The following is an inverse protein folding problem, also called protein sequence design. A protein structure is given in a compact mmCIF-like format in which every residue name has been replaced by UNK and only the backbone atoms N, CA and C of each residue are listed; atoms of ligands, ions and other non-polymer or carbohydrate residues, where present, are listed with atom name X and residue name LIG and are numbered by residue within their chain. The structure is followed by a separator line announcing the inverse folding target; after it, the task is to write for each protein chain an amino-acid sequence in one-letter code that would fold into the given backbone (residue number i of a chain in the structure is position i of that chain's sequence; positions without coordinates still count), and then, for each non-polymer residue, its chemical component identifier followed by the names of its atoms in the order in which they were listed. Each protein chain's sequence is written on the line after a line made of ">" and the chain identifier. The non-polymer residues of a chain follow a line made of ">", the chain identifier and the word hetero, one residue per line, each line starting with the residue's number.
data_IF_656655538717
#
_entry.id   IF_656655538717
#
_cell.length_a   1.000
_cell.length_b   1.000
_cell.length_c   1.000
_cell.angle_alpha   90.00
_cell.angle_beta   90.00
_cell.angle_gamma   90.00
#
_symmetry.space_group_name_H-M   'P 1'
#
loop_
_entity.id
_entity.type
_entity.pdbx_description
1 polymer ?
#
# COMPACT_ATOMS: atom_id res chain seq x y z
N UNK A 1 -20.51 -31.77 -80.85
CA UNK A 1 -21.30 -31.10 -80.00
C UNK A 1 -21.19 -31.45 -78.87
N UNK A 2 -21.25 -29.88 -78.28
CA UNK A 2 -20.57 -29.23 -76.91
C UNK A 2 -19.86 -30.25 -75.50
N UNK A 3 -18.78 -29.29 -75.57
CA UNK A 3 -17.69 -29.79 -74.77
C UNK A 3 -18.02 -28.08 -74.22
N UNK A 4 -18.42 -28.25 -72.67
CA UNK A 4 -18.94 -27.31 -71.81
C UNK A 4 -17.27 -27.75 -71.30
N UNK A 5 -16.68 -26.26 -71.00
CA UNK A 5 -15.44 -25.63 -70.34
C UNK A 5 -15.62 -25.96 -68.44
N UNK A 6 -14.67 -26.58 -68.17
CA UNK A 6 -14.83 -26.25 -66.41
C UNK A 6 -13.62 -25.58 -66.28
N UNK A 7 -13.23 -24.41 -65.36
CA UNK A 7 -12.30 -23.63 -65.39
C UNK A 7 -11.62 -24.39 -63.83
N UNK A 8 -10.53 -24.27 -63.45
CA UNK A 8 -9.99 -24.72 -61.66
C UNK A 8 -9.16 -23.29 -61.69
N UNK A 9 -9.95 -22.73 -60.66
CA UNK A 9 -9.15 -21.13 -60.44
C UNK A 9 -7.88 -22.12 -59.62
N UNK A 10 -6.67 -21.52 -59.59
CA UNK A 10 -5.57 -21.30 -58.17
C UNK A 10 -6.69 -20.58 -56.77
N UNK A 11 -6.73 -20.83 -55.42
CA UNK A 11 -6.90 -19.96 -55.01
C UNK A 11 -5.34 -19.72 -54.69
N UNK A 12 -5.03 -18.60 -54.31
CA UNK A 12 -4.18 -17.64 -53.43
C UNK A 12 -4.55 -18.12 -51.98
N UNK A 13 -3.64 -18.58 -50.80
CA UNK A 13 -3.85 -18.42 -49.40
C UNK A 13 -3.43 -17.15 -48.76
N UNK A 14 -4.19 -16.82 -48.50
CA UNK A 14 -4.24 -15.58 -47.59
C UNK A 14 -3.83 -16.25 -46.53
N UNK A 15 -2.44 -15.46 -45.55
CA UNK A 15 -2.02 -15.64 -44.33
C UNK A 15 -3.22 -15.01 -43.39
N UNK A 16 -4.01 -15.15 -42.44
CA UNK A 16 -4.21 -15.04 -41.46
C UNK A 16 -3.48 -14.94 -40.18
N UNK A 17 -3.38 -13.19 -40.21
CA UNK A 17 -2.58 -12.75 -38.76
C UNK A 17 -3.82 -13.03 -37.50
N UNK A 18 -3.10 -13.93 -36.49
CA UNK A 18 -4.05 -14.11 -35.44
C UNK A 18 -3.50 -12.96 -34.27
N UNK A 19 -3.94 -11.96 -34.34
CA UNK A 19 -4.18 -10.98 -33.15
C UNK A 19 -4.16 -11.66 -32.15
N UNK A 20 -3.13 -11.81 -30.87
CA UNK A 20 -3.08 -12.15 -29.97
C UNK A 20 -3.82 -10.84 -29.07
N UNK A 21 -5.02 -11.18 -28.60
CA UNK A 21 -5.70 -10.36 -27.10
C UNK A 21 -4.91 -10.44 -26.27
N UNK A 22 -4.44 -9.16 -25.96
CA UNK A 22 -3.78 -8.91 -25.00
C UNK A 22 -5.08 -9.23 -23.81
N UNK A 23 -4.84 -9.71 -23.26
CA UNK A 23 -5.83 -9.89 -21.66
C UNK A 23 -5.67 -8.92 -21.25
N UNK A 24 -6.54 -8.16 -20.85
CA UNK A 24 -6.90 -6.71 -19.86
C UNK A 24 -6.62 -8.22 -18.65
N UNK A 25 -6.00 -7.37 -17.33
CA UNK A 25 -5.63 -7.88 -16.23
C UNK A 25 -7.06 -7.70 -15.58
N UNK A 26 -7.92 -8.29 -14.81
CA UNK A 26 -9.00 -7.54 -14.11
C UNK A 26 -8.38 -6.50 -13.66
N UNK A 27 -9.28 -4.88 -13.50
CA UNK A 27 -9.00 -4.28 -13.17
C UNK A 27 -9.05 -4.55 -11.28
N UNK A 28 -8.09 -4.43 -10.29
CA UNK A 28 -8.27 -4.57 -9.07
C UNK A 28 -9.37 -3.52 -8.83
N UNK A 29 -10.16 -4.11 -7.62
CA UNK A 29 -11.08 -3.12 -7.20
C UNK A 29 -10.49 -1.87 -6.64
N UNK A 30 -11.26 -0.77 -7.11
CA UNK A 30 -10.28 0.61 -6.40
C UNK A 30 -10.59 0.51 -5.21
N UNK A 31 -9.67 0.74 -3.86
CA UNK A 31 -9.71 0.83 -2.63
C UNK A 31 -8.76 0.45 -1.64
N UNK A 32 -8.42 -0.77 -2.09
CA UNK A 32 -7.51 -1.71 -0.98
C UNK A 32 -6.75 -2.86 -1.45
N UNK A 33 -6.19 -3.45 -0.97
CA UNK A 33 -5.27 -4.70 -1.18
C UNK A 33 -4.64 -5.13 -0.04
N UNK A 34 -4.65 -6.41 -0.11
CA UNK A 34 -4.18 -7.00 1.32
C UNK A 34 -2.93 -7.63 0.75
N UNK A 35 -1.69 -7.57 2.17
CA UNK A 35 -0.54 -7.85 1.66
C UNK A 35 -0.48 -9.83 1.25
N UNK A 36 0.91 -9.91 0.23
CA UNK A 36 1.88 -11.17 0.31
C UNK A 36 2.73 -11.26 0.78
N UNK A 37 2.74 -12.71 1.49
CA UNK A 37 3.94 -13.50 2.42
C UNK A 37 4.38 -14.00 1.11
N UNK A 38 6.23 -14.16 1.98
CA UNK A 38 7.04 -15.80 1.25
C UNK A 38 7.23 -15.91 2.66
N UNK A 39 7.80 -16.99 2.65
CA UNK A 39 8.70 -17.71 4.26
C UNK A 39 9.75 -18.66 3.76
N UNK A 40 11.11 -18.07 3.77
CA UNK A 40 12.13 -18.98 3.20
C UNK A 40 13.07 -19.66 3.87
N UNK A 41 12.56 -20.21 5.45
CA UNK A 41 12.98 -21.23 6.06
C UNK A 41 12.08 -21.90 6.95
N UNK A 42 12.02 -23.06 7.03
CA UNK A 42 11.83 -24.19 8.23
C UNK A 42 12.13 -24.00 9.78
N UNK A 43 11.66 -24.08 10.55
CA UNK A 43 11.70 -23.20 12.22
C UNK A 43 13.14 -24.04 12.68
N UNK A 44 13.92 -23.35 13.87
CA UNK A 44 13.22 -22.71 14.68
C UNK A 44 13.22 -21.52 14.72
N UNK A 45 13.92 -20.46 13.61
CA UNK A 45 13.41 -19.48 13.43
C UNK A 45 13.75 -19.33 11.61
N UNK A 46 12.15 -18.80 11.00
CA UNK A 46 11.89 -18.83 9.92
C UNK A 46 12.15 -16.75 9.66
N UNK A 47 12.23 -16.59 8.35
CA UNK A 47 12.61 -15.95 7.44
C UNK A 47 11.36 -15.35 6.51
N UNK A 48 10.99 -14.50 6.02
CA UNK A 48 9.90 -14.21 4.79
C UNK A 48 10.07 -12.87 4.78
N UNK A 49 8.85 -12.19 3.55
CA UNK A 49 8.54 -11.09 3.57
C UNK A 49 7.48 -10.92 3.41
N UNK A 50 7.26 -9.66 3.76
CA UNK A 50 5.74 -9.06 3.30
C UNK A 50 5.86 -7.83 2.52
N UNK A 51 4.48 -7.88 1.39
CA UNK A 51 4.51 -6.33 0.99
C UNK A 51 2.66 -6.52 0.26
N UNK A 52 2.47 -5.42 0.29
CA UNK A 52 1.64 -4.73 0.05
C UNK A 52 2.08 -4.16 -1.58
N UNK A 53 1.20 -4.15 -2.81
CA UNK A 53 1.21 -3.22 -4.20
C UNK A 53 1.24 -1.94 -4.56
N UNK A 54 0.13 -1.47 -3.20
CA UNK A 54 0.34 0.42 -3.23
C UNK A 54 1.87 0.52 -2.87
N UNK A 55 2.06 1.55 -3.48
CA UNK A 55 3.40 2.58 -3.06
C UNK A 55 3.28 3.19 -2.29
N UNK A 56 4.29 2.58 -1.34
CA UNK A 56 4.30 3.50 0.26
C UNK A 56 3.42 2.63 1.20
N UNK A 57 2.70 1.65 0.44
CA UNK A 57 2.36 0.35 1.28
C UNK A 57 3.40 -0.40 2.40
N UNK A 58 3.15 -1.04 3.26
CA UNK A 58 3.68 -2.17 4.01
C UNK A 58 4.32 -3.47 3.06
N UNK A 59 5.79 -2.57 2.92
CA UNK A 59 6.88 -3.89 2.57
C UNK A 59 8.09 -3.86 3.34
N UNK A 60 8.63 -5.19 3.26
CA UNK A 60 9.86 -5.36 3.65
C UNK A 60 10.00 -6.86 4.14
N UNK A 61 10.42 -7.30 5.60
CA UNK A 61 10.98 -8.61 5.63
C UNK A 61 10.37 -8.81 7.14
N UNK A 62 10.23 -10.32 7.69
CA UNK A 62 10.13 -10.44 8.87
C UNK A 62 10.79 -11.39 9.66
N UNK A 63 10.96 -11.62 10.60
CA UNK A 63 11.89 -12.68 11.40
C UNK A 63 10.67 -13.65 12.20
N UNK A 64 10.69 -14.11 12.57
CA UNK A 64 9.90 -15.43 13.74
C UNK A 64 11.15 -16.31 14.05
N UNK A 65 10.31 -16.49 15.38
CA UNK A 65 10.56 -18.03 16.78
C UNK A 65 9.78 -18.87 16.52
N UNK A 66 8.53 -18.49 15.97
CA UNK A 66 7.36 -19.24 16.20
C UNK A 66 7.66 -21.12 16.05
N UNK A 67 7.00 -21.86 16.46
CA UNK A 67 6.92 -23.07 15.91
C UNK A 67 6.55 -23.60 14.80
N UNK A 68 5.38 -22.76 14.34
CA UNK A 68 4.33 -22.71 13.05
C UNK A 68 3.96 -22.12 12.25
N UNK A 69 5.28 -21.10 11.92
CA UNK A 69 4.81 -20.14 10.77
C UNK A 69 4.55 -20.88 9.49
N UNK A 70 3.86 -20.27 8.78
CA UNK A 70 2.85 -20.50 7.63
C UNK A 70 1.98 -19.83 6.93
N UNK A 71 1.79 -19.68 5.53
CA UNK A 71 1.66 -18.95 4.77
C UNK A 71 0.27 -19.48 4.64
N UNK A 72 -0.75 -18.88 5.01
CA UNK A 72 -2.56 -19.87 4.71
C UNK A 72 -3.16 -18.51 3.43
N UNK A 73 -3.75 -19.36 2.65
CA UNK A 73 -4.12 -18.63 1.46
C UNK A 73 -5.63 -18.02 1.70
N UNK A 74 -6.33 -18.17 3.09
CA UNK A 74 -7.48 -17.14 3.20
C UNK A 74 -8.62 -17.97 2.50
N UNK A 75 -8.77 -19.04 2.62
CA UNK A 75 -9.95 -19.58 1.82
C UNK A 75 -10.78 -19.85 2.89
N UNK A 76 -10.13 -20.46 3.70
CA UNK A 76 -11.14 -21.49 4.93
C UNK A 76 -11.29 -20.29 6.20
N UNK A 77 -10.51 -19.23 6.45
CA UNK A 77 -10.24 -18.39 7.82
C UNK A 77 -10.05 -17.09 6.90
N UNK A 78 -10.86 -16.01 6.75
CA UNK A 78 -10.88 -14.76 6.37
C UNK A 78 -11.66 -13.40 7.42
N UNK A 79 -10.93 -12.40 7.08
CA UNK A 79 -11.94 -11.09 7.24
C UNK A 79 -13.06 -10.80 6.16
N UNK A 80 -14.10 -11.03 6.89
CA UNK A 80 -15.53 -10.71 5.70
C UNK A 80 -15.02 -9.03 5.66
N UNK A 81 -16.06 -8.43 4.20
CA UNK A 81 -16.72 -7.07 4.31
C UNK A 81 -17.33 -6.67 5.31
N UNK A 82 -17.85 -7.28 5.99
CA UNK A 82 -18.97 -7.09 7.63
C UNK A 82 -17.78 -6.64 8.49
N UNK A 83 -16.67 -7.15 8.70
CA UNK A 83 -15.75 -6.77 9.81
C UNK A 83 -15.41 -5.11 9.61
N UNK A 84 -14.93 -4.52 11.20
CA UNK A 84 -14.40 -3.16 11.23
C UNK A 84 -13.51 -2.97 10.15
N UNK A 85 -12.45 -4.25 9.72
CA UNK A 85 -11.44 -3.88 8.81
C UNK A 85 -11.74 -4.04 7.89
N UNK A 86 -12.54 -5.27 7.31
CA UNK A 86 -13.12 -4.72 5.87
C UNK A 86 -14.10 -3.88 5.40
N UNK A 87 -14.29 -3.38 6.20
CA UNK A 87 -15.19 -1.98 5.53
C UNK A 87 -14.28 -1.07 5.60
N UNK A 88 -13.48 -1.25 6.02
CA UNK A 88 -12.15 -0.25 5.35
C UNK A 88 -10.93 -0.82 4.32
N UNK A 89 -11.14 -1.80 4.28
CA UNK A 89 -10.23 -2.67 3.25
C UNK A 89 -10.47 -3.92 2.66
N UNK A 90 -11.99 -4.14 2.50
CA UNK A 90 -12.52 -4.66 1.81
C UNK A 90 -12.38 -6.21 2.62
N UNK A 91 -13.02 -7.44 1.60
CA UNK A 91 -12.79 -8.84 2.39
C UNK A 91 -11.34 -9.11 2.21
N UNK A 92 -10.89 -10.35 2.87
CA UNK A 92 -9.31 -11.20 2.48
C UNK A 92 -9.74 -12.05 2.27
N UNK A 93 -11.35 -12.56 1.71
CA UNK A 93 -11.18 -13.91 1.70
C UNK A 93 -10.47 -14.18 0.60
N UNK A 94 -10.04 -15.77 0.48
CA UNK A 94 -8.81 -15.86 -0.66
C UNK A 94 -7.36 -15.21 -0.89
N UNK A 95 -7.38 -13.87 0.27
CA UNK A 95 -6.39 -12.79 0.30
C UNK A 95 -5.35 -13.93 1.34
N UNK A 96 -3.60 -13.90 1.23
CA UNK A 96 -2.84 -14.23 2.20
C UNK A 96 -3.12 -13.82 3.52
N UNK A 97 -2.68 -14.65 4.33
CA UNK A 97 -2.01 -14.40 5.53
C UNK A 97 -1.34 -15.41 6.62
N UNK A 98 -0.40 -14.90 7.22
CA UNK A 98 0.58 -14.90 8.53
C UNK A 98 -0.46 -16.18 9.54
N UNK A 99 0.17 -17.02 9.92
CA UNK A 99 0.06 -18.03 10.92
C UNK A 99 1.04 -18.40 12.02
N UNK A 100 1.14 -18.16 13.49
CA UNK A 100 1.93 -18.66 14.34
C UNK A 100 1.19 -18.81 14.95
N UNK A 101 2.55 -19.45 16.21
CA UNK A 101 2.18 -20.14 17.30
C UNK A 101 3.57 -19.75 18.24
N UNK A 102 3.37 -20.29 19.38
CA UNK A 102 4.25 -19.94 20.29
C UNK A 102 5.77 -20.48 19.70
N UNK A 103 7.03 -20.14 20.74
CA UNK A 103 8.15 -20.81 20.41
C UNK A 103 8.49 -22.20 21.43
N UNK A 104 9.67 -23.20 21.07
CA UNK A 104 9.87 -23.50 21.47
C UNK A 104 9.61 -24.16 23.13
N UNK A 105 9.07 -25.72 23.74
CA UNK A 105 8.70 -25.23 24.69
C UNK A 105 7.61 -24.42 25.26
N UNK A 106 6.71 -23.97 24.26
CA UNK A 106 5.23 -23.15 24.39
C UNK A 106 5.69 -22.07 25.75
N UNK A 107 7.06 -21.27 25.21
CA UNK A 107 7.45 -20.16 25.55
C UNK A 107 6.97 -19.22 24.41
N UNK A 108 6.96 -17.59 24.74
CA UNK A 108 6.30 -16.47 23.75
C UNK A 108 7.24 -16.66 22.81
N UNK A 109 6.44 -16.37 21.85
CA UNK A 109 7.39 -16.33 20.38
C UNK A 109 6.98 -14.62 20.08
N UNK A 110 8.11 -14.15 19.51
CA UNK A 110 8.43 -13.25 18.83
C UNK A 110 8.27 -13.26 17.18
N UNK A 111 7.42 -12.35 16.58
CA UNK A 111 7.89 -12.22 15.50
C UNK A 111 8.37 -10.21 14.95
N UNK A 112 9.21 -10.13 14.20
CA UNK A 112 9.31 -8.67 13.80
C UNK A 112 9.68 -8.54 12.45
N UNK A 113 8.48 -7.54 12.02
CA UNK A 113 8.68 -7.15 10.44
C UNK A 113 9.35 -5.98 10.61
N UNK A 114 10.26 -6.06 9.83
CA UNK A 114 11.11 -4.29 9.49
C UNK A 114 10.77 -4.19 7.66
N UNK A 115 10.21 -2.84 7.60
CA UNK A 115 9.88 -2.12 6.80
C UNK A 115 10.74 -1.29 6.11
N UNK A 116 11.49 -1.99 4.54
CA UNK A 116 12.32 -1.32 3.81
C UNK A 116 12.12 0.22 3.63
N UNK A 117 10.36 0.32 3.38
CA UNK A 117 9.90 1.96 3.21
C UNK A 117 9.47 1.92 4.79
N UNK A 118 9.50 3.29 5.18
CA UNK A 118 8.44 3.30 6.14
C UNK A 118 6.74 3.54 5.47
N UNK A 119 5.78 2.60 5.82
CA UNK A 119 4.51 3.00 4.84
C UNK A 119 3.67 3.84 5.33
N UNK A 120 3.36 5.09 4.68
CA UNK A 120 2.12 5.59 4.63
C UNK A 120 1.62 5.91 5.90
N UNK A 121 1.67 6.40 6.80
CA UNK A 121 0.71 6.65 8.17
C UNK A 121 -0.87 6.74 8.21
N UNK A 122 -1.42 6.26 8.11
CA UNK A 122 -3.14 6.14 7.67
C UNK A 122 -3.26 5.30 6.97
N UNK A 123 -2.79 5.14 5.76
CA UNK A 123 -2.81 4.41 4.98
C UNK A 123 -3.09 2.84 4.68
N UNK A 124 -2.44 2.23 5.74
CA UNK A 124 -2.55 0.69 6.02
C UNK A 124 -2.46 0.28 7.19
N UNK A 125 -3.41 -1.06 7.75
CA UNK A 125 -3.57 -1.31 8.67
C UNK A 125 -3.32 -3.22 8.54
N UNK A 126 -3.27 -3.29 10.44
CA UNK A 126 -3.17 -4.65 10.73
C UNK A 126 -3.83 -5.15 11.53
N UNK A 127 -4.20 -6.72 11.30
CA UNK A 127 -5.65 -7.59 12.07
C UNK A 127 -4.67 -8.40 12.72
N UNK A 128 -4.60 -8.73 14.19
CA UNK A 128 -4.34 -9.86 15.00
C UNK A 128 -5.66 -10.51 14.86
N UNK A 129 -5.84 -12.46 14.41
CA UNK A 129 -7.10 -12.61 14.85
C UNK A 129 -6.40 -14.14 15.18
N UNK A 130 -7.76 -14.86 15.60
CA UNK A 130 -7.53 -15.99 17.02
C UNK A 130 -6.81 -15.23 17.84
N UNK A 131 -7.11 -14.24 18.83
CA UNK A 131 -6.72 -13.98 20.02
C UNK A 131 -7.76 -14.16 21.11
N UNK A 132 -7.89 -14.89 21.25
CA UNK A 132 -8.99 -15.69 22.56
C UNK A 132 -7.92 -16.24 23.84
N UNK A 133 -7.59 -17.46 23.33
CA UNK A 133 -6.82 -18.28 24.56
C UNK A 133 -5.47 -17.60 24.30
N UNK A 134 -4.93 -16.34 24.22
CA UNK A 134 -3.45 -15.90 24.34
C UNK A 134 -3.76 -14.49 24.48
N UNK A 135 -2.28 -13.94 24.57
CA UNK A 135 -2.18 -12.18 24.59
C UNK A 135 -1.32 -12.14 23.50
N UNK A 136 -1.56 -10.94 22.76
CA UNK A 136 -0.11 -10.69 21.68
C UNK A 136 0.05 -9.16 22.65
N UNK A 137 1.53 -8.73 22.73
CA UNK A 137 1.92 -7.77 22.98
C UNK A 137 2.54 -6.89 22.01
N UNK A 138 2.03 -6.03 21.39
CA UNK A 138 2.92 -5.13 20.25
C UNK A 138 3.50 -4.15 20.46
N UNK A 139 4.70 -4.21 19.74
CA UNK A 139 5.62 -2.88 19.57
C UNK A 139 6.28 -1.70 18.32
N UNK A 140 6.27 -1.08 18.65
CA UNK A 140 7.17 -0.70 17.18
C UNK A 140 7.98 0.80 17.12
N UNK A 141 8.75 0.61 16.51
CA UNK A 141 10.14 1.79 16.44
C UNK A 141 9.69 2.30 14.87
N UNK A 142 9.96 3.74 15.41
CA UNK A 142 9.97 4.78 14.10
C UNK A 142 10.95 4.94 13.63
N UNK A 143 11.52 5.25 12.35
CA UNK A 143 12.69 5.73 11.75
C UNK A 143 13.55 6.36 12.79
N UNK A 144 13.32 6.92 13.48
CA UNK A 144 13.79 7.43 14.67
C UNK A 144 14.76 6.77 15.49
N UNK A 145 14.24 5.31 15.35
CA UNK A 145 14.31 4.64 16.58
C UNK A 145 13.80 4.93 17.64
N UNK A 146 13.37 5.72 18.18
CA UNK A 146 11.95 6.04 18.91
C UNK A 146 10.68 4.97 19.45
N UNK A 147 10.17 4.14 20.15
CA UNK A 147 9.85 3.63 20.43
C UNK A 147 7.79 4.44 20.68
N UNK A 148 6.68 3.77 19.67
CA UNK A 148 6.19 4.58 19.66
C UNK A 148 4.73 4.23 20.55
N UNK A 149 3.95 4.79 20.53
CA UNK A 149 2.93 4.58 22.10
C UNK A 149 1.77 4.17 21.53
N UNK A 150 0.92 3.61 22.80
CA UNK A 150 -0.39 3.15 22.36
C UNK A 150 -1.09 3.49 21.27
N UNK A 151 -1.21 5.41 21.48
CA UNK A 151 -1.93 6.15 20.44
C UNK A 151 -1.49 6.01 18.68
N UNK A 152 -0.19 6.10 18.98
CA UNK A 152 0.24 6.04 17.81
C UNK A 152 0.47 4.84 16.98
N UNK A 153 0.27 3.65 17.31
CA UNK A 153 0.13 2.36 17.20
C UNK A 153 -1.47 1.83 16.79
N UNK A 154 -2.69 3.39 17.29
CA UNK A 154 -3.64 3.34 16.47
C UNK A 154 -4.96 2.31 16.61
N UNK A 155 -4.54 1.53 17.79
CA UNK A 155 -5.70 0.45 17.92
C UNK A 155 -7.32 0.83 17.28
N UNK A 156 -7.70 0.35 16.59
CA UNK A 156 -9.22 1.09 16.47
C UNK A 156 -10.73 -0.09 16.95
N UNK A 157 -10.37 -1.04 17.24
CA UNK A 157 -10.68 -1.83 17.76
C UNK A 157 -11.51 -3.54 17.81
N UNK A 158 -12.17 -4.09 18.61
CA UNK A 158 -11.87 -5.57 18.90
C UNK A 158 -13.16 -5.99 17.93
N UNK A 159 -13.18 -7.03 17.67
CA UNK A 159 -14.51 -7.99 16.93
C UNK A 159 -14.33 -8.93 16.59
N UNK A 160 -15.17 -10.19 16.19
CA UNK A 160 -14.95 -11.47 15.65
C UNK A 160 -15.46 -12.06 14.49
N UNK A 161 -14.45 -12.51 13.44
CA UNK A 161 -14.33 -12.48 11.82
C UNK A 161 -15.47 -13.62 12.08
N UNK A 162 -15.99 -14.55 12.72
CA UNK A 162 -16.84 -15.42 12.47
C UNK A 162 -18.39 -15.03 12.57
N UNK A 163 -18.31 -13.70 12.82
CA UNK A 163 -19.97 -13.19 12.56
C UNK A 163 -19.66 -12.19 11.66
N UNK A 164 -19.45 -13.03 10.61
CA UNK A 164 -19.48 -12.29 9.54
C UNK A 164 -20.28 -13.51 8.40
N UNK A 165 -20.83 -12.80 7.08
CA UNK A 165 -21.60 -13.44 5.96
C UNK A 165 -20.70 -12.57 4.47
N UNK A 166 -20.09 -13.66 4.21
CA UNK A 166 -20.27 -15.03 3.79
C UNK A 166 -19.32 -15.55 5.41
N UNK A 167 -19.60 -16.75 5.67
CA UNK A 167 -18.62 -17.24 7.22
C UNK A 167 -17.71 -17.76 6.84
N UNK A 168 -16.46 -17.84 7.43
CA UNK A 168 -15.61 -18.56 7.00
C UNK A 168 -15.47 -19.96 7.73
N UNK A 169 -15.19 -21.43 6.70
CA UNK A 169 -15.50 -22.38 7.14
C UNK A 169 -14.85 -22.74 8.67
N UNK A 170 -13.71 -22.33 8.59
CA UNK A 170 -13.27 -22.67 10.37
C UNK A 170 -13.95 -22.17 11.45
N UNK A 171 -14.93 -21.63 10.68
CA UNK A 171 -15.75 -20.86 12.11
C UNK A 171 -17.48 -21.76 12.30
N UNK A 172 -17.09 -23.08 12.99
CA UNK A 172 -17.82 -24.41 12.92
C UNK A 172 -18.93 -24.57 13.92
N UNK A 173 -18.88 -23.96 15.33
CA UNK A 173 -19.62 -23.68 16.17
C UNK A 173 -19.46 -22.32 17.25
N UNK A 174 -20.29 -21.74 17.61
CA UNK A 174 -20.61 -21.00 18.56
C UNK A 174 -21.53 -19.97 18.16
N UNK A 175 -21.75 -18.68 19.50
CA UNK A 175 -21.66 -17.73 19.41
C UNK A 175 -21.08 -16.33 18.62
N UNK A 176 -20.09 -16.60 18.11
CA UNK A 176 -18.97 -15.56 17.71
C UNK A 176 -18.68 -14.32 18.84
N UNK A 177 -19.12 -14.41 19.87
CA UNK A 177 -19.15 -13.28 20.38
C UNK A 177 -18.10 -12.98 21.57
N UNK A 178 -16.72 -13.72 21.42
CA UNK A 178 -15.87 -13.36 21.79
C UNK A 178 -14.40 -12.33 20.95
N UNK A 179 -14.12 -11.51 21.75
CA UNK A 179 -13.14 -10.40 21.92
C UNK A 179 -12.32 -10.23 22.65
N UNK A 180 -10.75 -10.02 21.91
CA UNK A 180 -9.72 -9.35 22.48
C UNK A 180 -9.87 -8.29 23.74
N UNK A 181 -9.58 -8.21 24.55
CA UNK A 181 -9.83 -6.63 25.59
C UNK A 181 -8.15 -6.23 25.12
N UNK A 182 -8.36 -4.60 24.44
CA UNK A 182 -6.80 -4.01 24.51
C UNK A 182 -6.51 -2.87 25.91
N UNK A 183 -5.31 -3.46 26.43
CA UNK A 183 -4.82 -2.55 27.13
C UNK A 183 -3.70 -1.66 26.89
N UNK A 184 -3.74 -0.60 26.45
CA UNK A 184 -3.08 0.62 26.09
C UNK A 184 -1.83 1.30 27.11
N UNK A 185 -1.83 0.72 28.16
CA UNK A 185 -0.72 0.75 29.20
C UNK A 185 0.63 -0.21 28.63
N UNK A 186 0.14 -1.17 28.43
CA UNK A 186 1.28 -1.84 27.96
C UNK A 186 1.59 -2.55 26.80
N UNK A 187 0.53 -2.15 26.04
CA UNK A 187 -0.03 -2.40 24.67
C UNK A 187 0.14 -3.73 23.80
N UNK A 188 -1.19 -4.62 24.58
CA UNK A 188 -1.40 -5.51 24.71
C UNK A 188 -2.89 -6.24 23.95
N UNK A 189 -3.01 -7.11 23.28
CA UNK A 189 -4.48 -7.55 23.15
C UNK A 189 -4.18 -8.53 24.44
N UNK A 190 -5.40 -8.90 24.88
CA UNK A 190 -5.51 -9.90 25.61
C UNK A 190 -6.56 -10.81 25.11
N UNK A 191 -6.61 -11.94 24.92
CA UNK A 191 -7.80 -13.15 24.74
C UNK A 191 -8.71 -13.46 26.50
N UNK A 192 -9.54 -13.29 25.82
CA UNK A 192 -11.04 -13.80 26.88
C UNK A 192 -10.20 -15.08 28.08
N UNK A 193 -9.31 -16.11 27.53
CA UNK A 193 -8.82 -17.42 28.11
C UNK A 193 -9.48 -18.39 27.75
N UNK A 194 -10.71 -18.18 26.92
CA UNK A 194 -11.55 -19.05 26.32
C UNK A 194 -10.78 -19.52 24.87
N UNK A 195 -10.43 -20.61 24.49
CA UNK A 195 -9.90 -21.21 23.20
C UNK A 195 -11.70 -21.09 22.22
N UNK A 196 -11.85 -20.52 21.19
CA UNK A 196 -12.86 -20.29 20.70
C UNK A 196 -12.55 -19.83 19.15
N UNK A 197 -13.09 -19.18 18.59
CA UNK A 197 -12.52 -18.85 16.74
C UNK A 197 -13.22 -17.59 16.60
N UNK A 198 -12.37 -16.74 16.12
CA UNK A 198 -12.31 -15.29 15.12
C UNK A 198 -12.47 -14.40 15.77
N UNK A 199 -12.28 -14.33 17.31
CA UNK A 199 -11.80 -13.39 17.97
C UNK A 199 -10.49 -12.17 17.58
N UNK A 200 -10.59 -11.36 17.02
CA UNK A 200 -10.02 -10.50 16.56
C UNK A 200 -9.77 -9.31 17.01
N UNK A 201 -8.54 -8.08 16.68
CA UNK A 201 -8.75 -7.03 16.91
C UNK A 201 -7.69 -6.15 15.75
N UNK A 202 -7.64 -5.09 15.39
CA UNK A 202 -7.17 -4.16 14.33
C UNK A 202 -6.10 -2.81 14.74
N UNK A 203 -5.34 -2.65 14.23
CA UNK A 203 -4.73 -1.25 14.07
C UNK A 203 -4.68 -0.14 13.32
N UNK A 204 -4.81 0.54 13.13
CA UNK A 204 -4.20 1.77 11.68
C UNK A 204 -3.38 2.60 12.41
N UNK A 205 -1.77 2.34 12.41
CA UNK A 205 -1.18 3.11 12.67
C UNK A 205 -0.80 4.64 11.95
N UNK A 206 -0.92 5.32 13.49
CA UNK A 206 -1.10 7.39 12.62
C UNK A 206 0.55 7.74 12.49
N UNK A 207 1.71 7.15 12.93
CA UNK A 207 2.55 7.11 13.17
C UNK A 207 3.59 6.37 11.89
N UNK A 208 5.20 6.85 11.67
CA UNK A 208 5.80 5.88 10.71
C UNK A 208 6.30 4.56 11.68
N UNK A 209 6.33 3.83 11.24
CA UNK A 209 6.41 1.97 11.69
C UNK A 209 8.03 1.94 10.83
N UNK A 210 9.14 2.35 11.54
CA UNK A 210 10.40 1.01 10.48
C UNK A 210 10.31 -0.44 11.22
N UNK A 211 9.79 -0.15 12.41
CA UNK A 211 9.64 -2.46 12.74
C UNK A 211 8.65 -2.52 13.68
N UNK A 212 7.72 -3.09 13.66
CA UNK A 212 6.49 -3.53 14.48
C UNK A 212 7.24 -5.29 14.84
N UNK A 213 7.11 -5.11 15.81
CA UNK A 213 7.03 -6.65 17.14
C UNK A 213 5.96 -7.24 18.09
N UNK A 214 5.47 -8.04 17.00
CA UNK A 214 4.17 -8.83 17.98
C UNK A 214 5.31 -9.95 18.81
N UNK A 215 4.58 -9.87 20.24
CA UNK A 215 4.79 -11.19 21.51
C UNK A 215 3.64 -12.07 21.55
N UNK A 216 3.44 -12.62 21.29
CA UNK A 216 2.32 -13.84 21.12
C UNK A 216 2.69 -14.60 22.58
N UNK A 217 1.67 -14.97 23.42
CA UNK A 217 1.93 -15.68 24.63
C UNK A 217 0.73 -16.75 24.83
N UNK A 218 0.90 -17.91 25.78
CA UNK A 218 -0.54 -18.32 25.60
C UNK A 218 -0.86 -18.90 26.79
N UNK A 219 -2.09 -18.05 27.08
CA UNK A 219 -2.81 -18.30 28.71
C UNK A 219 -3.52 -19.89 28.59
N UNK A 220 -3.95 -20.69 27.41
CA UNK A 220 -4.72 -21.64 27.53
C UNK A 220 -4.66 -22.47 26.19
N UNK A 221 -4.77 -24.00 26.23
CA UNK A 221 -4.67 -24.28 24.76
C UNK A 221 -3.62 -24.92 23.69
N UNK A 222 -3.45 -24.73 22.70
CA UNK A 222 -3.14 -25.19 22.05
C UNK A 222 -2.68 -24.21 20.68
N UNK A 223 -2.69 -22.55 21.04
CA UNK A 223 -3.73 -21.64 20.33
C UNK A 223 -2.03 -20.81 19.28
N UNK A 224 -2.91 -20.66 17.85
CA UNK A 224 -2.05 -20.49 16.99
C UNK A 224 -3.05 -18.70 16.75
N UNK A 225 -2.33 -17.82 16.16
CA UNK A 225 -2.88 -16.84 15.94
C UNK A 225 -1.84 -15.82 14.09
N UNK A 226 -3.07 -14.94 13.95
CA UNK A 226 -3.35 -14.87 12.40
C UNK A 226 -3.26 -13.35 12.59
N UNK A 227 -2.28 -13.07 11.25
CA UNK A 227 -1.94 -11.38 10.92
C UNK A 227 -1.83 -10.97 9.56
N UNK A 228 -3.00 -10.28 9.20
CA UNK A 228 -3.14 -9.75 8.00
C UNK A 228 -2.17 -8.09 7.94
N UNK A 229 -1.62 -7.94 6.79
CA UNK A 229 -1.57 -6.50 6.53
C UNK A 229 -2.71 -6.08 5.34
N UNK A 230 -3.12 -5.23 5.12
CA UNK A 230 -3.68 -4.23 4.24
C UNK A 230 -3.36 -2.35 4.00
N UNK A 231 -3.69 -2.33 2.77
CA UNK A 231 -3.26 -1.18 2.45
C UNK A 231 -4.80 -0.47 1.46
N UNK A 232 -5.29 0.79 2.09
CA UNK A 232 -5.76 1.59 1.13
C UNK A 232 -5.18 2.03 -0.08
N UNK A 233 -5.60 1.75 -1.28
CA UNK A 233 -4.92 2.69 -2.86
C UNK A 233 -6.04 4.27 -3.13
N UNK A 234 -5.31 5.32 -3.43
CA UNK A 234 -5.72 5.97 -4.01
C UNK A 234 -4.70 6.79 -5.11
N UNK A 235 -5.62 7.49 -6.02
CA UNK A 235 -4.51 7.81 -7.61
C UNK A 235 -4.45 9.82 -6.71
N UNK A 236 -3.35 10.07 -7.22
CA UNK A 236 -2.55 12.03 -7.03
C UNK A 236 -2.83 12.22 -8.94
N UNK A 237 -3.33 12.95 -9.15
CA UNK A 237 -3.64 13.42 -10.76
C UNK A 237 -3.72 14.74 -10.81
N UNK A 238 -3.41 15.38 -11.74
CA UNK A 238 -3.53 16.83 -11.85
C UNK A 238 -2.90 17.15 -13.22
N UNK A 239 -2.78 18.42 -14.10
CA UNK A 239 -2.27 18.58 -15.35
C UNK A 239 -1.20 19.48 -15.28
N UNK A 240 -0.23 19.69 -16.26
CA UNK A 240 0.34 20.47 -16.36
C UNK A 240 0.23 21.68 -17.27
N UNK A 241 0.10 22.91 -17.35
CA UNK A 241 -0.40 23.52 -18.71
C UNK A 241 1.06 24.61 -18.81
N UNK A 242 1.03 24.87 -20.15
CA UNK A 242 1.87 26.38 -20.45
C UNK A 242 0.94 27.86 -20.31
N UNK A 243 1.21 28.56 -19.75
CA UNK A 243 0.63 30.19 -19.64
C UNK A 243 0.11 30.29 -20.91
N UNK A 244 0.54 30.38 -22.19
CA UNK A 244 0.69 30.43 -23.35
C UNK A 244 -0.65 29.71 -24.26
N UNK A 245 -0.90 27.94 -23.43
CA UNK A 245 -1.68 27.07 -24.11
C UNK A 245 -0.61 26.64 -24.91
N UNK A 246 0.22 26.64 -25.01
CA UNK A 246 1.22 25.51 -26.31
C UNK A 246 1.35 24.64 -25.80
N UNK A 247 1.83 23.76 -26.65
CA UNK A 247 2.11 22.28 -26.08
C UNK A 247 3.27 22.52 -24.82
N UNK A 248 2.92 21.00 -23.79
CA UNK A 248 4.19 21.28 -23.09
C UNK A 248 5.63 20.89 -23.14
N UNK A 249 6.76 21.60 -22.64
CA UNK A 249 7.76 21.31 -22.92
C UNK A 249 8.15 19.77 -22.76
N UNK A 250 8.93 19.10 -23.76
CA UNK A 250 9.82 17.72 -22.98
C UNK A 250 10.54 17.94 -22.21
N UNK A 251 10.34 16.79 -21.25
CA UNK A 251 11.54 16.75 -20.11
C UNK A 251 10.56 17.22 -18.70
N UNK A 252 9.81 17.66 -19.36
CA UNK A 252 8.54 18.27 -17.44
C UNK A 252 8.60 16.88 -16.91
N UNK A 253 9.06 16.85 -15.54
CA UNK A 253 9.11 15.82 -14.74
C UNK A 253 8.20 16.21 -13.47
N UNK A 254 7.29 15.17 -12.58
CA UNK A 254 6.92 15.41 -11.51
C UNK A 254 7.16 14.00 -10.44
N UNK A 255 7.62 14.30 -9.23
CA UNK A 255 7.90 13.53 -8.18
C UNK A 255 7.11 13.99 -7.00
N UNK A 256 6.42 12.82 -6.79
CA UNK A 256 5.58 12.29 -5.56
C UNK A 256 6.55 12.79 -4.25
N UNK A 257 5.77 13.26 -3.26
CA UNK A 257 6.86 13.45 -2.27
C UNK A 257 6.13 13.05 -0.78
N UNK A 258 6.20 12.83 0.32
CA UNK A 258 5.77 13.18 1.56
C UNK A 258 5.53 14.43 1.87
N UNK A 259 4.53 14.77 3.28
CA UNK A 259 4.39 15.87 3.86
C UNK A 259 5.25 16.67 4.35
N UNK A 260 6.47 16.00 4.72
CA UNK A 260 7.69 16.35 4.79
C UNK A 260 9.00 16.39 3.59
N UNK A 261 8.28 16.56 2.63
CA UNK A 261 9.13 16.77 1.40
C UNK A 261 10.26 15.86 1.01
N UNK A 262 10.08 14.42 1.98
CA UNK A 262 10.93 13.31 1.48
C UNK A 262 10.58 12.64 0.46
N UNK A 263 11.08 12.37 -0.50
CA UNK A 263 10.60 10.99 -1.74
C UNK A 263 9.65 9.92 -1.37
N UNK A 264 8.53 10.05 -1.79
CA UNK A 264 8.22 8.58 -1.87
C UNK A 264 9.02 7.40 -2.58
N UNK A 265 9.21 6.13 -2.24
CA UNK A 265 10.52 5.45 -2.66
C UNK A 265 9.10 4.66 -3.34
N UNK A 266 9.51 3.80 -4.63
CA UNK A 266 9.17 2.74 -5.20
C UNK A 266 9.45 1.26 -4.62
N UNK A 267 9.30 0.59 -4.98
CA UNK A 267 9.83 -1.18 -5.04
C UNK A 267 11.62 -1.56 -4.89
N UNK A 268 11.62 -0.67 -5.79
CA UNK A 268 13.36 -0.24 -6.24
C UNK A 268 14.05 0.52 -5.22
N UNK A 269 13.32 1.13 -4.69
CA UNK A 269 14.31 2.24 -3.82
C UNK A 269 14.32 3.49 -4.29
N UNK A 270 13.85 3.87 -5.47
CA UNK A 270 13.55 4.96 -6.59
C UNK A 270 12.60 5.75 -5.93
N UNK A 271 13.02 7.30 -5.95
CA UNK A 271 11.60 8.25 -5.99
C UNK A 271 10.35 8.11 -7.20
N UNK A 272 9.61 8.28 -6.83
CA UNK A 272 8.28 7.76 -7.64
C UNK A 272 8.19 9.22 -8.35
N UNK A 273 8.21 8.95 -9.57
CA UNK A 273 8.27 10.15 -10.44
C UNK A 273 7.29 9.76 -11.91
N UNK A 274 6.98 10.56 -12.25
CA UNK A 274 6.11 10.77 -13.67
C UNK A 274 6.54 11.76 -14.76
N UNK A 275 5.80 12.05 -16.04
CA UNK A 275 5.94 12.62 -17.05
C UNK A 275 4.29 12.73 -17.65
N UNK A 276 4.22 14.31 -17.16
CA UNK A 276 2.50 14.46 -18.21
C UNK A 276 2.74 14.02 -19.26
N UNK A 277 1.70 13.55 -20.39
CA UNK A 277 1.45 13.08 -21.41
C UNK A 277 0.82 14.36 -21.89
N UNK A 278 0.67 13.81 -23.51
CA UNK A 278 0.79 15.28 -24.49
C UNK A 278 -0.33 16.19 -24.24
N UNK A 279 -1.04 15.94 -23.41
CA UNK A 279 -2.25 17.19 -22.76
C UNK A 279 -1.86 17.49 -21.47
N UNK A 280 -0.73 17.16 -21.05
CA UNK A 280 -0.48 17.89 -19.92
C UNK A 280 -0.55 16.67 -18.43
N UNK A 281 -1.52 15.91 -18.95
CA UNK A 281 -1.93 14.95 -17.82
C UNK A 281 -1.18 14.31 -17.46
N UNK A 282 -1.14 14.15 -15.84
CA UNK A 282 -0.14 12.93 -15.14
C UNK A 282 -1.02 12.19 -14.21
N UNK A 283 -0.69 11.03 -13.20
CA UNK A 283 -1.18 10.65 -12.44
C UNK A 283 -0.01 9.50 -11.83
N UNK A 284 0.03 9.45 -10.48
CA UNK A 284 0.47 8.62 -8.91
C UNK A 284 -0.37 7.81 -9.01
N UNK A 285 -0.49 6.38 -9.95
CA UNK A 285 -1.67 5.66 -9.14
C UNK A 285 -1.03 4.74 -8.35
N UNK A 286 -1.75 4.25 -7.80
CA UNK A 286 -2.16 3.20 -6.69
C UNK A 286 -1.04 3.53 -5.41
N UNK A 287 -1.49 4.85 -5.49
CA UNK A 287 -0.20 5.09 -3.83
C UNK A 287 -1.13 4.36 -2.75
N UNK A 288 -0.23 4.55 -1.26
CA UNK A 288 -0.99 4.14 -0.58
C UNK A 288 -2.03 5.62 0.49
N UNK A 289 -3.64 5.23 1.06
CA UNK A 289 -3.89 6.93 1.21
C UNK A 289 -3.08 7.53 2.30
N UNK A 290 -2.99 8.70 2.15
CA UNK A 290 -2.00 9.27 2.51
C UNK A 290 -2.47 11.11 1.93
N UNK A 291 -1.56 11.71 3.33
CA UNK A 291 -1.14 13.36 2.64
C UNK A 291 -0.01 13.35 1.91
N UNK A 292 0.36 13.64 0.72
CA UNK A 292 1.24 14.26 -0.49
C UNK A 292 1.22 15.29 -0.26
N UNK A 293 2.93 15.47 -1.29
CA UNK A 293 3.04 16.62 -1.92
C UNK A 293 3.12 16.03 -3.24
N UNK A 294 3.56 16.95 -4.38
CA UNK A 294 3.77 16.80 -6.04
C UNK A 294 4.65 17.97 -6.24
N UNK A 295 5.79 17.66 -6.64
CA UNK A 295 6.76 18.58 -7.12
C UNK A 295 7.35 18.57 -8.42
N UNK A 296 6.69 19.48 -9.05
CA UNK A 296 7.13 19.73 -10.65
C UNK A 296 8.49 20.36 -11.16
N UNK A 297 9.30 19.13 -11.72
CA UNK A 297 10.94 20.08 -12.05
C UNK A 297 10.63 20.33 -14.04
N UNK A 298 10.42 21.55 -14.43
CA UNK A 298 10.22 21.76 -15.70
C UNK A 298 11.70 21.89 -16.50
N UNK A 299 11.62 21.95 -17.43
CA UNK A 299 13.36 21.01 -18.16
C UNK A 299 13.48 22.49 -18.38
N UNK A 300 15.56 23.24 -18.95
CA UNK A 300 16.14 23.90 -18.76
C UNK A 300 15.39 24.93 -19.82
N UNK A 301 15.57 26.43 -19.38
CA UNK A 301 15.21 27.39 -20.31
C UNK A 301 14.00 27.61 -19.60
N UNK A 302 13.05 27.13 -18.94
CA UNK A 302 11.58 27.20 -18.07
C UNK A 302 11.41 27.55 -16.79
N UNK A 303 10.57 27.54 -16.18
CA UNK A 303 10.44 27.60 -15.14
C UNK A 303 9.20 28.01 -14.70
N UNK A 304 8.77 27.63 -13.33
CA UNK A 304 7.45 26.90 -12.85
C UNK A 304 6.59 28.52 -12.40
N UNK A 305 5.19 28.95 -12.76
CA UNK A 305 4.87 29.81 -12.07
C UNK A 305 4.20 29.60 -11.09
N UNK A 306 4.55 30.35 -10.15
CA UNK A 306 4.37 30.27 -8.53
C UNK A 306 4.86 29.28 -7.73
N UNK A 307 4.36 28.21 -7.34
CA UNK A 307 4.58 27.16 -6.78
C UNK A 307 5.14 26.26 -7.33
N UNK A 308 6.51 25.54 -7.03
CA UNK A 308 7.05 24.06 -7.93
C UNK A 308 6.35 23.33 -7.01
N UNK A 309 5.53 23.01 -6.19
CA UNK A 309 5.60 22.11 -4.95
C UNK A 309 3.72 22.29 -4.52
N UNK A 310 3.13 21.55 -5.06
CA UNK A 310 1.35 21.42 -4.01
C UNK A 310 0.87 20.08 -3.34
N UNK A 311 0.09 20.72 -2.56
CA UNK A 311 -0.39 19.56 -1.65
C UNK A 311 -1.38 18.76 -2.38
N UNK A 312 -1.32 17.15 -2.28
CA UNK A 312 -2.27 16.32 -2.72
C UNK A 312 -2.88 15.31 -1.34
N UNK A 313 -4.23 15.81 -1.34
CA UNK A 313 -4.72 14.63 0.28
C UNK A 313 -5.30 13.83 -0.69
N UNK A 314 -4.77 12.35 -0.65
CA UNK A 314 -5.26 11.82 -1.20
C UNK A 314 -5.79 10.07 0.33
N UNK A 315 -6.01 10.64 1.53
CA UNK A 315 -5.89 10.32 2.60
C UNK A 315 -7.60 9.38 2.56
N UNK A 316 -8.27 9.64 2.11
CA UNK A 316 -10.08 9.57 1.56
C UNK A 316 -10.31 9.55 0.42
N UNK A 317 -9.64 8.98 -0.64
CA UNK A 317 -9.51 8.33 -2.00
C UNK A 317 -8.96 9.77 -3.13
N UNK A 318 -9.12 9.62 -4.03
CA UNK A 318 -8.51 10.22 -4.66
C UNK A 318 -8.23 11.51 -4.92
N UNK A 319 -6.37 12.18 -4.67
CA UNK A 319 -6.66 13.29 -5.05
C UNK A 319 -6.13 14.26 -6.49
N UNK A 320 -7.12 15.18 -6.77
CA UNK A 320 -7.46 15.85 -8.36
C UNK A 320 -7.30 16.92 -8.14
N UNK A 321 -6.41 17.70 -9.61
CA UNK A 321 -6.36 19.11 -9.76
C UNK A 321 -5.25 19.82 -8.94
N UNK A 322 -4.03 18.81 -8.65
CA UNK A 322 -2.70 19.02 -8.35
C UNK A 322 -2.12 19.53 -9.53
N UNK A 323 -2.72 20.85 -9.79
CA UNK A 323 -1.95 21.19 -11.54
C UNK A 323 -1.18 22.40 -11.21
N UNK A 324 0.01 22.28 -12.28
CA UNK A 324 0.89 23.23 -12.19
C UNK A 324 1.12 24.31 -13.64
N UNK A 325 1.48 25.32 -13.90
CA UNK A 325 1.69 26.31 -14.76
C UNK A 325 3.25 26.27 -14.88
N UNK A 326 3.99 26.06 -16.18
CA UNK A 326 5.12 26.38 -16.66
C UNK A 326 4.99 27.73 -17.60
N UNK A 327 6.20 28.11 -17.82
CA UNK A 327 6.68 29.28 -18.23
C UNK A 327 8.11 29.51 -19.16
N UNK A 328 8.29 29.61 -20.57
CA UNK A 328 9.61 30.00 -20.61
C UNK A 328 10.71 30.96 -19.45
N UNK A 329 11.74 30.72 -19.16
CA UNK A 329 12.43 31.67 -18.10
C UNK A 329 12.54 32.89 -18.48
N UNK A 330 12.39 33.78 -17.44
CA UNK A 330 12.41 35.28 -18.09
C UNK A 330 13.92 35.53 -17.65
N UNK A 331 14.19 35.59 -19.35
CA UNK A 331 15.70 36.62 -19.67
C UNK A 331 15.72 37.58 -18.31
N UNK A 332 17.04 37.58 -17.29
CA UNK A 332 17.26 38.80 -16.44
C UNK A 332 18.18 39.27 -17.53
N UNK A 333 17.26 40.15 -18.36
CA UNK A 333 17.74 41.18 -19.25
C UNK A 333 17.95 42.22 -18.15
N UNK A 334 18.85 42.40 -17.14
CA UNK A 334 19.53 43.58 -16.61
C UNK A 334 20.88 44.30 -17.53
N UNK A 335 19.38 44.74 -18.99
CA UNK A 335 20.01 45.65 -19.96
C UNK A 335 20.44 46.80 -19.17
N UNK A 336 21.84 46.45 -18.53
CA UNK A 336 22.66 47.84 -18.13
C UNK A 336 22.66 48.95 -19.69
N UNK A 337 21.82 49.66 -19.14
CA UNK A 337 21.86 50.97 -20.51
C UNK A 337 23.43 51.21 -20.97
N UNK A 338 23.56 51.06 -22.26
CA UNK A 338 25.12 51.34 -22.34
C UNK A 338 24.91 53.08 -23.03
N UNK A 339 25.59 53.50 -21.94
CA UNK A 339 26.15 55.01 -21.92
C UNK A 339 24.94 56.31 -22.29
N UNK A 340 24.54 56.63 -21.02
CA UNK A 340 24.14 58.18 -21.21
C UNK A 340 25.48 59.22 -21.59
N UNK A 341 25.83 59.65 -22.64
CA UNK A 341 26.42 60.57 -22.64
C UNK A 341 26.38 61.73 -21.93
N UNK A 342 27.02 62.53 -20.65
CA UNK A 342 27.41 63.46 -19.73
C UNK A 342 27.79 64.47 -20.61
N UNK A 343 26.47 65.07 -20.88
CA UNK A 343 26.75 66.63 -21.09
C UNK A 343 27.21 67.44 -20.10
N UNK A 344 28.65 67.80 -20.59
CA UNK A 344 29.23 68.67 -19.72
C UNK A 344 28.73 70.26 -20.61
N UNK A 345 28.43 70.92 -19.44
CA UNK A 345 29.05 72.03 -18.94
C UNK A 345 29.18 73.03 -18.17
#
# INVERSE_FOLDING_TARGET
>A
MRFRRSSRWVPVTAAAFVAVGLTAAPAAADGAEYARYTLDAAPPASTGTVTTAATGGPQGTFTTNSTRPGVSAGGSAFLGEQTPFGQVYGSSQGMPYLNLATASGRTPSTTSFTFDQVPTPGGWGITLGDIDADDVKISATGPDGQALTARQLGFQESFNYCDASPRPSTCTGGTYTDEPTWDAATQTLHGSGTDTSGASAWLRPTAEIRTLTLTFSVKTGIPAYQVWFAAQTANVSGNVATESGDPLPEGTVLELRRPDGTPVLDDSNEPVSTTPDADGDYTFSDVAAGGYTVHVTPPPGHDVKGSDTEKADAAHGDATGVDFTVAPAEDDCTCEEPGQPGYGS
#
